data_IF_116029577132
#
_entry.id   IF_116029577132
#
_cell.length_a   1.000
_cell.length_b   1.000
_cell.length_c   1.000
_cell.angle_alpha   90.00
_cell.angle_beta   90.00
_cell.angle_gamma   90.00
#
_symmetry.space_group_name_H-M   'P 1'
#
loop_
_entity.id
_entity.type
_entity.pdbx_description
1 polymer ?
#
# COMPACT_ATOMS: atom_id res chain seq x y z
N UNK A 1 -20.80 -19.03 28.74
CA UNK A 1 -19.93 -19.56 27.98
C UNK A 1 -19.56 -18.77 27.14
N UNK A 2 -19.06 -17.70 27.16
CA UNK A 2 -18.45 -16.68 26.86
C UNK A 2 -17.88 -16.29 25.16
N UNK A 3 -18.58 -16.57 23.91
CA UNK A 3 -18.44 -16.75 23.12
C UNK A 3 -17.38 -15.25 22.92
N UNK A 4 -16.01 -15.81 22.92
CA UNK A 4 -15.06 -14.93 22.15
C UNK A 4 -15.03 -14.92 20.69
N UNK A 5 -16.02 -14.04 19.84
CA UNK A 5 -15.80 -13.81 18.79
C UNK A 5 -14.46 -12.78 18.46
N UNK A 6 -13.77 -13.51 18.07
CA UNK A 6 -12.61 -12.63 17.50
C UNK A 6 -12.81 -11.74 16.70
N UNK A 7 -12.70 -10.19 17.56
CA UNK A 7 -12.62 -9.24 16.35
C UNK A 7 -12.21 -9.48 15.31
N UNK A 8 -12.58 -9.34 14.17
CA UNK A 8 -11.93 -9.19 12.79
C UNK A 8 -11.16 -8.08 12.30
N UNK A 9 -9.66 -8.13 13.39
CA UNK A 9 -9.10 -7.23 12.13
C UNK A 9 -9.27 -6.36 10.90
N UNK A 10 -9.90 -5.08 10.62
CA UNK A 10 -9.62 -4.36 9.23
C UNK A 10 -8.35 -4.99 8.50
N UNK A 11 -8.52 -5.37 7.45
CA UNK A 11 -7.13 -5.37 6.68
C UNK A 11 -7.29 -4.36 5.52
N UNK A 12 -6.28 -3.57 5.68
CA UNK A 12 -6.32 -2.37 4.55
C UNK A 12 -5.08 -2.82 3.68
N UNK A 13 -5.28 -2.88 2.64
CA UNK A 13 -3.83 -2.59 1.00
C UNK A 13 -3.13 -1.37 0.87
N UNK A 14 -1.81 -1.35 0.48
CA UNK A 14 -1.32 -0.01 0.24
C UNK A 14 -0.79 -0.21 -0.94
N UNK A 15 -1.10 0.22 -2.07
CA UNK A 15 -0.24 0.22 -3.11
C UNK A 15 0.57 1.10 -4.07
N UNK A 16 1.45 0.89 -4.30
CA UNK A 16 2.82 2.37 -4.76
C UNK A 16 3.13 1.63 -6.05
N UNK A 17 2.67 2.68 -6.92
CA UNK A 17 2.82 2.50 -8.00
C UNK A 17 4.67 2.87 -8.89
N UNK A 18 4.82 3.08 -9.97
CA UNK A 18 6.44 2.96 -10.66
C UNK A 18 7.10 3.76 -10.27
N UNK A 19 8.01 4.01 -9.75
CA UNK A 19 9.60 3.89 -9.29
C UNK A 19 9.52 4.74 -8.07
N UNK A 20 8.28 4.39 -6.98
CA UNK A 20 8.32 4.73 -5.70
C UNK A 20 9.67 3.66 -4.72
N UNK A 21 9.75 2.50 -5.48
CA UNK A 21 11.15 1.85 -5.24
C UNK A 21 12.59 2.57 -5.18
N UNK A 22 12.54 3.73 -5.42
CA UNK A 22 13.54 4.83 -5.68
C UNK A 22 13.60 5.40 -4.99
N UNK A 23 12.52 5.76 -3.88
CA UNK A 23 12.78 6.61 -3.10
C UNK A 23 13.51 6.30 -1.87
N UNK A 24 14.25 7.50 -1.16
CA UNK A 24 15.85 7.33 -0.08
C UNK A 24 17.01 7.27 -1.25
N UNK A 25 16.99 6.91 -2.67
CA UNK A 25 18.10 6.30 -3.41
C UNK A 25 18.60 7.78 -4.22
N UNK A 26 17.93 8.65 -4.73
CA UNK A 26 17.77 9.56 -5.81
C UNK A 26 17.55 11.02 -4.90
N UNK A 27 18.95 11.88 -5.07
CA UNK A 27 18.95 13.08 -4.76
C UNK A 27 18.19 13.29 -3.57
N UNK A 28 18.98 13.31 -2.35
CA UNK A 28 18.10 13.48 -0.71
C UNK A 28 18.00 14.93 -0.31
N UNK A 29 18.50 15.71 -0.91
CA UNK A 29 18.45 16.74 -0.56
C UNK A 29 16.71 17.57 -1.50
N UNK A 30 16.26 16.97 -2.22
CA UNK A 30 15.20 16.82 -3.25
C UNK A 30 14.06 16.13 -2.70
N UNK A 31 14.18 14.89 -2.46
CA UNK A 31 13.36 13.75 -2.19
C UNK A 31 12.73 13.53 -0.49
N UNK A 32 14.07 14.00 0.18
CA UNK A 32 13.84 13.29 1.31
C UNK A 32 14.70 12.41 1.88
N UNK A 33 15.03 11.85 2.77
CA UNK A 33 16.19 10.48 3.48
C UNK A 33 14.87 9.02 3.03
N UNK A 34 13.76 9.56 3.50
CA UNK A 34 13.23 8.06 4.21
C UNK A 34 12.82 7.23 2.74
N UNK A 35 13.23 5.67 2.38
CA UNK A 35 13.26 4.42 1.86
C UNK A 35 11.44 4.34 1.69
N UNK A 36 11.29 3.75 0.86
CA UNK A 36 9.86 2.93 0.55
C UNK A 36 9.50 2.26 1.63
N UNK A 37 10.72 1.17 1.97
CA UNK A 37 10.89 0.36 3.45
C UNK A 37 10.43 0.84 4.52
N UNK A 38 10.55 2.23 4.48
CA UNK A 38 10.75 2.88 5.87
C UNK A 38 9.16 3.40 6.44
N UNK A 39 8.32 3.76 5.06
CA UNK A 39 7.61 4.51 4.93
C UNK A 39 6.22 2.88 5.37
N UNK A 40 6.57 2.18 4.19
CA UNK A 40 5.48 0.80 4.72
C UNK A 40 5.78 0.19 6.03
N UNK A 41 6.67 0.02 6.95
CA UNK A 41 6.89 0.17 8.47
C UNK A 41 6.21 0.98 9.27
N UNK A 42 6.46 2.42 8.86
CA UNK A 42 5.60 3.20 9.54
C UNK A 42 3.85 3.00 9.23
N UNK A 43 3.59 2.96 7.64
CA UNK A 43 1.95 2.42 7.76
C UNK A 43 1.80 1.22 8.60
N UNK A 44 2.46 0.35 8.66
CA UNK A 44 2.47 -1.26 9.48
C UNK A 44 1.77 -0.45 10.40
N UNK A 45 3.19 -0.03 11.27
CA UNK A 45 3.06 0.18 12.83
C UNK A 45 1.81 1.28 13.26
N UNK A 46 1.54 2.01 11.88
CA UNK A 46 0.25 2.98 12.43
C UNK A 46 -0.86 2.13 12.39
N UNK A 47 -1.29 1.66 11.58
CA UNK A 47 -2.63 0.52 11.42
C UNK A 47 -2.64 -0.25 12.57
N UNK A 48 -1.47 -1.20 13.16
CA UNK A 48 -1.40 -1.80 14.35
C UNK A 48 -1.69 -1.16 15.32
N UNK A 49 -1.63 0.05 15.53
CA UNK A 49 -1.94 0.93 16.60
C UNK A 49 -3.47 1.53 17.07
N UNK A 50 -3.85 1.39 15.86
CA UNK A 50 -5.34 1.26 15.15
C UNK A 50 -6.18 0.27 15.11
N UNK A 51 -6.12 -1.00 15.61
CA UNK A 51 -5.93 -2.16 15.66
C UNK A 51 -6.70 -2.84 14.48
N UNK A 52 -5.68 -2.20 13.68
CA UNK A 52 -5.88 -2.88 12.22
C UNK A 52 -4.47 -3.55 11.35
N UNK A 53 -4.88 -4.04 10.30
CA UNK A 53 -3.74 -4.25 9.36
C UNK A 53 -3.43 -3.74 8.55
N UNK A 54 -2.28 -3.57 7.97
CA UNK A 54 -1.74 -2.96 6.34
C UNK A 54 -0.86 -4.01 5.85
N UNK A 55 -1.28 -4.36 4.42
CA UNK A 55 -0.53 -5.09 3.50
C UNK A 55 0.21 -3.82 2.44
N UNK A 56 1.37 -3.93 2.24
CA UNK A 56 1.96 -2.88 1.24
C UNK A 56 2.49 -3.60 0.07
N UNK A 57 1.85 -2.95 -1.35
CA UNK A 57 2.61 -3.56 -2.52
C UNK A 57 3.09 -2.72 -3.47
N UNK A 58 4.09 -2.88 -4.45
CA UNK A 58 4.81 -1.77 -5.16
C UNK A 58 5.09 -2.64 -6.39
N UNK A 59 4.69 -1.88 -7.40
CA UNK A 59 5.24 -2.40 -9.07
C UNK A 59 5.37 -1.66 -9.47
N UNK A 60 6.36 -1.68 -10.69
CA UNK A 60 6.55 -1.02 -12.01
C UNK A 60 5.58 -0.94 -13.17
N UNK A 61 5.07 -1.73 -12.77
CA UNK A 61 4.09 -3.21 -13.97
C UNK A 61 2.88 -2.59 -13.81
N UNK A 62 2.35 -2.12 -15.24
CA UNK A 62 0.66 -1.39 -14.45
C UNK A 62 -0.35 -2.59 -14.62
N UNK A 63 0.02 -3.79 -14.91
CA UNK A 63 -1.11 -5.18 -15.00
C UNK A 63 -0.93 -5.72 -13.60
N UNK A 64 0.81 -5.32 -12.66
CA UNK A 64 0.63 -6.11 -11.69
C UNK A 64 -0.37 -5.51 -10.47
N UNK A 65 -0.11 -3.99 -10.76
CA UNK A 65 -1.19 -3.24 -10.23
C UNK A 65 -2.55 -3.46 -10.24
N UNK A 66 -3.21 -3.89 -11.57
CA UNK A 66 -4.14 -3.77 -11.57
C UNK A 66 -4.70 -5.48 -11.29
N UNK A 67 -3.95 -6.28 -11.21
CA UNK A 67 -3.90 -7.70 -10.46
C UNK A 67 -4.16 -7.93 -9.23
N UNK A 68 -3.22 -7.00 -8.41
CA UNK A 68 -3.07 -6.67 -6.93
C UNK A 68 -4.66 -6.03 -6.37
N UNK A 69 -5.26 -5.20 -7.58
CA UNK A 69 -6.19 -4.31 -7.19
C UNK A 69 -7.49 -5.60 -7.25
N UNK A 70 -7.98 -6.55 -8.11
CA UNK A 70 -8.45 -7.28 -8.85
C UNK A 70 -8.12 -8.54 -7.20
N UNK A 71 -6.85 -8.69 -6.54
CA UNK A 71 -7.28 -10.08 -5.84
C UNK A 71 -7.18 -8.93 -4.36
N UNK A 72 -7.69 -7.89 -4.27
CA UNK A 72 -7.66 -7.58 -3.01
C UNK A 72 -9.26 -7.31 -2.57
N UNK A 73 -10.09 -8.01 -3.83
CA UNK A 73 -11.81 -8.13 -3.53
C UNK A 73 -11.98 -9.00 -2.93
N UNK A 74 -12.66 -9.06 -1.66
CA UNK A 74 -13.18 -9.63 -0.72
C UNK A 74 -11.90 -10.20 0.36
N UNK A 75 -10.58 -9.65 0.58
CA UNK A 75 -9.61 -9.87 0.85
C UNK A 75 -9.49 -8.74 1.93
N UNK A 76 -9.57 -7.53 1.60
CA UNK A 76 -9.26 -6.47 2.06
C UNK A 76 -10.98 -5.52 2.03
N UNK A 77 -10.71 -4.77 3.24
CA UNK A 77 -11.65 -3.71 3.74
C UNK A 77 -11.75 -2.38 3.10
N UNK A 78 -9.85 -2.00 2.85
CA UNK A 78 -9.70 -1.20 2.12
C UNK A 78 -8.56 -1.36 1.52
N UNK A 79 -8.36 -0.09 0.07
CA UNK A 79 -7.66 0.03 -0.79
C UNK A 79 -7.04 1.72 -0.58
N UNK A 80 -5.47 1.57 -0.69
CA UNK A 80 -4.65 3.09 -0.48
C UNK A 80 -4.32 3.09 -1.70
N UNK A 81 -3.91 4.03 -2.60
CA UNK A 81 -2.81 3.87 -3.98
C UNK A 81 -2.80 5.20 -3.75
N UNK A 82 -1.20 5.21 -4.27
CA UNK A 82 -0.33 5.85 -4.71
C UNK A 82 0.57 5.41 -6.31
N UNK A 83 -0.62 6.20 -7.10
CA UNK A 83 -0.08 5.05 -8.51
C UNK A 83 1.10 6.12 -9.06
N UNK A 84 1.72 7.20 -8.35
CA UNK A 84 2.77 7.43 -9.05
C UNK A 84 2.49 8.29 -10.40
N UNK A 85 3.36 8.11 -11.31
CA UNK A 85 2.89 8.46 -13.13
C UNK A 85 1.45 7.68 -13.67
N UNK A 86 1.00 6.23 -12.98
CA UNK A 86 -0.20 6.33 -13.55
C UNK A 86 -1.32 6.87 -13.52
N UNK A 87 -1.17 7.93 -11.99
CA UNK A 87 -2.38 8.87 -11.65
C UNK A 87 -2.64 9.35 -13.47
N UNK A 88 -1.40 10.05 -14.09
CA UNK A 88 -1.92 10.73 -15.43
C UNK A 88 -1.82 10.07 -16.41
N UNK A 89 -1.93 8.92 -16.74
CA UNK A 89 -2.06 7.89 -17.84
C UNK A 89 -3.02 6.64 -18.14
N UNK A 90 -3.03 6.07 -16.95
CA UNK A 90 -3.78 4.64 -16.90
C UNK A 90 -5.06 4.61 -16.95
N UNK A 91 -5.69 4.82 -17.85
CA UNK A 91 -7.40 4.56 -17.79
C UNK A 91 -7.74 2.83 -17.58
N UNK A 92 -6.81 2.20 -17.58
CA UNK A 92 -6.87 0.87 -17.00
C UNK A 92 -7.00 0.38 -15.48
N UNK A 93 -6.29 1.82 -14.53
CA UNK A 93 -5.97 1.18 -13.30
C UNK A 93 -7.63 1.89 -12.76
N UNK A 94 -8.29 3.01 -14.10
CA UNK A 94 -9.66 4.00 -12.99
C UNK A 94 -10.90 3.01 -13.40
#
# INVERSE_FOLDING_TARGET
MLDEKVEKRRQILVIHGPNLNMLGRREPSVYGTSTLEEIDDEIKKTAEEWGMRAETFQSNHEGELIEKIHDAIGGYDAVIINPAAYTHTSIAIR
#
